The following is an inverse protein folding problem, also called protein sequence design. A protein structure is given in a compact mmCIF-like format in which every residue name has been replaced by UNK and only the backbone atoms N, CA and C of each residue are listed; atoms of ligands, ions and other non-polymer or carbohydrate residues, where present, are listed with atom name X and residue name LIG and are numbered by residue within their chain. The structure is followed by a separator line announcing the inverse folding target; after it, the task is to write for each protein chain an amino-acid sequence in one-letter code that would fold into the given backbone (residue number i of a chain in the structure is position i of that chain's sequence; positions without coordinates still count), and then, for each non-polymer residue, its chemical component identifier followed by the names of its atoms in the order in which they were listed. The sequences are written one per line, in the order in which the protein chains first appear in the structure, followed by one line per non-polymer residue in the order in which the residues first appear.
data_IF_314113965457
#
_entry.id   IF_314113965457
#
_cell.length_a   1.000
_cell.length_b   1.000
_cell.length_c   1.000
_cell.angle_alpha   90.00
_cell.angle_beta   90.00
_cell.angle_gamma   90.00
#
_symmetry.space_group_name_H-M   'P 1'
#
loop_
_entity.id
_entity.type
_entity.pdbx_description
1 polymer ?
#
# COMPACT_ATOMS: atom_id res chain seq x y z
N UNK A 1 19.73 13.57 -11.87
CA UNK A 1 18.12 12.32 -12.31
C UNK A 1 17.25 12.30 -10.86
N UNK A 2 15.53 13.16 -11.14
CA UNK A 2 15.23 13.95 -10.53
C UNK A 2 14.44 12.92 -9.38
N UNK A 3 14.77 13.11 -8.15
CA UNK A 3 14.08 12.54 -7.08
C UNK A 3 12.43 13.29 -6.85
N UNK A 4 11.84 14.10 -7.50
CA UNK A 4 10.92 15.18 -7.69
C UNK A 4 10.10 13.89 -8.46
N UNK A 5 10.43 12.82 -9.29
CA UNK A 5 9.66 11.67 -10.23
C UNK A 5 9.03 11.44 -9.13
N UNK A 6 9.23 10.77 -8.22
CA UNK A 6 9.13 9.46 -7.12
C UNK A 6 8.21 9.99 -6.94
N UNK A 7 7.02 11.04 -6.31
CA UNK A 7 6.15 11.51 -5.97
C UNK A 7 4.59 11.73 -6.71
N UNK A 8 5.04 11.99 -8.35
CA UNK A 8 4.13 12.14 -9.25
C UNK A 8 3.40 11.31 -9.73
N UNK A 9 4.10 9.85 -9.84
CA UNK A 9 3.55 8.98 -10.35
C UNK A 9 2.86 7.94 -9.13
N UNK A 10 2.80 8.18 -7.85
CA UNK A 10 2.35 6.98 -6.62
C UNK A 10 0.56 7.21 -6.73
N UNK A 11 -0.18 8.64 -7.45
CA UNK A 11 -1.22 8.73 -7.07
C UNK A 11 -1.86 8.24 -8.57
N UNK A 12 -1.65 7.93 -9.58
CA UNK A 12 -2.05 7.29 -10.69
C UNK A 12 -1.94 5.85 -10.83
N UNK A 13 -1.23 4.85 -10.01
CA UNK A 13 -0.75 3.80 -9.77
C UNK A 13 -1.79 3.15 -8.76
N UNK A 14 -2.45 3.93 -7.79
CA UNK A 14 -3.62 3.22 -6.89
C UNK A 14 -2.81 2.30 -5.99
N UNK A 15 -1.78 2.77 -5.49
CA UNK A 15 -0.76 1.96 -4.51
C UNK A 15 -0.73 3.06 -3.09
N UNK A 16 -1.00 1.97 -1.91
CA UNK A 16 -0.65 2.34 -0.68
C UNK A 16 0.65 1.98 -0.65
N UNK A 17 1.18 2.08 0.46
CA UNK A 17 2.33 1.68 1.24
C UNK A 17 2.49 1.52 2.84
N UNK A 18 2.93 0.14 3.51
CA UNK A 18 2.87 0.35 4.49
C UNK A 18 3.88 -0.32 5.29
N UNK A 19 3.88 -0.03 6.74
CA UNK A 19 4.95 -1.00 7.22
C UNK A 19 3.78 -2.25 7.78
N UNK A 20 4.79 -3.87 7.83
CA UNK A 20 3.72 -4.54 8.45
C UNK A 20 5.13 -5.62 9.26
N UNK A 21 4.49 -6.50 10.10
CA UNK A 21 5.11 -7.52 11.02
C UNK A 21 6.23 -8.04 10.12
N UNK A 22 7.44 -8.60 10.66
CA UNK A 22 8.18 -9.27 9.24
C UNK A 22 7.53 -10.68 9.10
N UNK A 23 7.22 -11.48 9.94
CA UNK A 23 6.24 -12.87 9.74
C UNK A 23 5.17 -12.70 8.59
N UNK A 24 4.48 -11.34 8.60
CA UNK A 24 3.30 -11.51 7.77
C UNK A 24 3.85 -11.22 5.88
N UNK A 25 3.18 -12.84 5.66
CA UNK A 25 2.98 -13.27 4.59
C UNK A 25 2.29 -11.91 3.36
N UNK A 26 1.94 -12.13 2.37
CA UNK A 26 1.32 -11.50 1.15
C UNK A 26 -0.16 -11.69 0.99
N UNK A 27 -0.76 -13.00 1.68
CA UNK A 27 -1.99 -13.29 1.34
C UNK A 27 -2.56 -12.51 2.79
N UNK A 28 -2.08 -12.85 3.97
CA UNK A 28 -2.31 -12.24 4.85
C UNK A 28 -2.56 -10.64 5.26
N UNK A 29 -1.61 -9.81 4.41
CA UNK A 29 -1.55 -8.74 4.56
C UNK A 29 -2.65 -8.30 3.07
N UNK A 30 -3.22 -8.62 2.43
CA UNK A 30 -4.27 -8.79 0.86
C UNK A 30 -5.46 -8.71 2.40
N UNK A 31 -5.69 -10.15 2.67
CA UNK A 31 -6.82 -10.36 3.27
C UNK A 31 -7.46 -9.34 4.47
N UNK A 32 -6.45 -9.15 5.17
CA UNK A 32 -6.18 -8.42 6.46
C UNK A 32 -6.89 -6.59 5.90
N UNK A 33 -6.27 -5.82 4.94
CA UNK A 33 -6.58 -4.67 4.28
C UNK A 33 -7.61 -4.80 3.86
N UNK A 34 -8.52 -6.07 2.62
CA UNK A 34 -9.71 -6.24 2.37
C UNK A 34 -11.14 -6.30 3.40
N UNK A 35 -10.40 -6.94 4.50
CA UNK A 35 -11.16 -6.90 5.86
C UNK A 35 -11.56 -5.71 6.21
N UNK A 36 -10.57 -4.80 6.47
CA UNK A 36 -10.49 -3.38 7.61
C UNK A 36 -11.19 -2.12 6.76
N UNK A 37 -11.08 -2.48 5.18
CA UNK A 37 -10.92 -0.94 4.61
C UNK A 37 -11.94 -1.08 3.74
N UNK A 38 -12.43 -2.58 3.36
CA UNK A 38 -13.77 -3.24 2.82
C UNK A 38 -13.26 -2.70 1.11
N UNK A 39 -11.92 -3.09 1.25
CA UNK A 39 -11.30 -2.62 -0.57
C UNK A 39 -11.43 -4.24 -1.19
N UNK A 40 -10.96 -4.06 -2.21
CA UNK A 40 -10.37 -4.96 -3.24
C UNK A 40 -9.07 -4.98 -3.51
N UNK A 41 -7.92 -5.57 -3.13
CA UNK A 41 -6.84 -5.85 -3.57
C UNK A 41 -6.17 -6.45 -5.01
N UNK A 42 -5.60 -5.62 -5.84
CA UNK A 42 -4.93 -6.67 -6.79
C UNK A 42 -3.82 -7.26 -6.99
N UNK A 43 -2.69 -6.70 -6.11
CA UNK A 43 -1.51 -7.35 -5.95
C UNK A 43 -0.93 -6.58 -4.73
N UNK A 44 0.16 -7.18 -4.07
CA UNK A 44 0.95 -6.72 -3.11
C UNK A 44 2.39 -7.41 -3.34
N UNK A 45 3.13 -6.33 -3.30
CA UNK A 45 4.67 -6.44 -2.99
C UNK A 45 5.17 -6.32 -1.85
N UNK A 46 6.36 -7.15 -1.44
CA UNK A 46 6.94 -6.55 0.11
C UNK A 46 8.29 -6.52 -0.04
N UNK A 47 8.88 -5.81 0.46
CA UNK A 47 10.23 -5.59 0.68
C UNK A 47 10.62 -5.88 2.21
N UNK A 48 12.10 -6.13 2.60
CA UNK A 48 12.71 -5.56 4.16
C UNK A 48 13.51 -4.85 3.64
N UNK A 49 13.32 -3.54 4.90
CA UNK A 49 14.14 -2.47 4.56
C UNK A 49 15.50 -2.39 5.16
N UNK A 50 16.34 -1.43 4.63
CA UNK A 50 17.68 -1.30 5.85
C UNK A 50 17.26 -1.62 7.37
N UNK A 51 16.30 -1.10 7.52
CA UNK A 51 15.95 -0.80 8.81
C UNK A 51 15.26 -1.88 9.47
N UNK A 52 15.22 -3.23 9.40
CA UNK A 52 15.00 -4.41 9.21
C UNK A 52 13.49 -4.55 9.65
N UNK A 53 12.57 -3.66 9.15
CA UNK A 53 11.05 -3.57 8.55
C UNK A 53 10.82 -4.16 7.84
N UNK A 54 9.73 -4.97 7.73
CA UNK A 54 8.90 -5.17 6.09
C UNK A 54 7.84 -4.06 5.58
N UNK A 55 8.26 -3.55 4.53
CA UNK A 55 7.35 -2.85 3.84
C UNK A 55 6.89 -3.23 2.79
N UNK A 56 5.71 -2.84 2.56
CA UNK A 56 4.82 -3.73 1.57
C UNK A 56 3.55 -2.38 0.98
N UNK A 57 3.98 -3.05 -0.44
CA UNK A 57 3.08 -2.06 -1.37
C UNK A 57 2.14 -2.87 -1.95
N UNK A 58 1.11 -2.47 -1.66
CA UNK A 58 -0.38 -2.53 -1.45
C UNK A 58 -1.00 -1.81 -3.10
N UNK A 59 -1.60 -2.76 -4.08
CA UNK A 59 -2.54 -2.16 -5.30
C UNK A 59 -3.77 -2.58 -5.16
N UNK A 60 -4.85 -1.81 -5.01
CA UNK A 60 -5.73 -1.43 -4.94
C UNK A 60 -6.83 -1.81 -6.31
N UNK A 61 -7.59 -2.19 -6.26
CA UNK A 61 -8.49 -2.50 -7.64
C UNK A 61 -8.99 -1.04 -8.04
N UNK A 62 -9.06 -1.23 -9.40
CA UNK A 62 -9.41 0.77 -9.83
C UNK A 62 -10.85 0.77 -9.66
N UNK A 63 -11.44 0.18 -9.39
CA UNK A 63 -12.69 0.49 -8.34
C UNK A 63 -12.11 1.40 -7.39
N UNK A 64 -11.52 1.19 -6.72
CA UNK A 64 -11.07 2.18 -5.38
C UNK A 64 -10.12 3.13 -5.43
N UNK A 65 -10.22 4.01 -5.03
CA UNK A 65 -9.26 4.92 -4.80
C UNK A 65 -8.21 5.03 -3.63
N UNK A 66 -6.81 4.70 -3.67
CA UNK A 66 -5.98 5.34 -3.01
C UNK A 66 -6.14 6.15 -1.87
N UNK A 67 -6.22 7.17 -2.48
CA UNK A 67 -6.37 8.77 -1.84
C UNK A 67 -7.46 8.98 -1.20
N UNK A 68 -8.69 8.22 -1.45
CA UNK A 68 -10.01 8.27 -0.69
C UNK A 68 -9.85 7.46 0.44
N UNK A 69 -8.87 6.55 0.62
CA UNK A 69 -8.34 5.58 1.84
C UNK A 69 -7.73 6.67 2.63
N UNK A 70 -6.79 6.88 1.77
CA UNK A 70 -5.86 7.82 3.08
C UNK A 70 -6.63 9.29 3.59
N UNK A 71 -7.65 9.80 2.90
CA UNK A 71 -8.34 10.91 3.51
C UNK A 71 -8.89 10.51 4.37
N UNK A 72 -10.11 9.87 4.27
CA UNK A 72 -10.84 8.63 5.76
C UNK A 72 -10.08 8.30 6.28
N UNK A 73 -8.34 8.09 6.56
CA UNK A 73 -7.66 8.01 7.72
C UNK A 73 -7.05 8.93 8.42
N UNK A 74 -6.89 10.53 7.69
CA UNK A 74 -6.73 11.57 8.22
C UNK A 74 -5.20 11.73 7.68
N UNK A 75 -4.83 11.30 6.85
CA UNK A 75 -3.06 10.49 6.55
C UNK A 75 -2.67 11.96 5.63
N UNK A 76 -3.33 12.76 5.47
CA UNK A 76 -3.36 14.09 4.02
C UNK A 76 -3.02 14.89 4.71
#
# INVERSE_FOLDING_TARGET
MDSKTLFKDKFKENKITIIVRREATKKQIADTIQKLYKVEVEKVNTLITPKGEKKAYVKLSPKYSAFDLLSRLGLT
#
